data_IF_337001194822
#
_entry.id   IF_337001194822
#
_cell.length_a   1.000
_cell.length_b   1.000
_cell.length_c   1.000
_cell.angle_alpha   90.00
_cell.angle_beta   90.00
_cell.angle_gamma   90.00
#
_symmetry.space_group_name_H-M   'P 1'
#
loop_
_entity.id
_entity.type
_entity.pdbx_description
1 polymer ?
#
# COMPACT_ATOMS: atom_id res chain seq x y z
N UNK A 1 -15.26 -4.21 14.93
CA UNK A 1 -15.62 -3.29 14.08
C UNK A 1 -14.47 -3.12 13.60
N UNK A 2 -14.07 -2.82 12.64
CA UNK A 2 -12.81 -2.95 11.24
C UNK A 2 -12.62 -1.29 11.26
N UNK A 3 -12.15 -0.52 12.04
CA UNK A 3 -12.00 0.96 11.78
C UNK A 3 -11.77 1.11 9.96
N UNK A 4 -12.92 1.97 10.01
CA UNK A 4 -12.65 2.03 8.48
C UNK A 4 -11.33 3.09 7.67
N UNK A 5 -10.47 3.19 8.97
CA UNK A 5 -9.65 4.08 8.16
C UNK A 5 -7.97 3.88 8.46
N UNK A 6 -7.99 2.28 9.09
CA UNK A 6 -6.45 1.93 8.82
C UNK A 6 -6.10 0.76 7.69
N UNK A 7 -5.43 0.21 7.34
CA UNK A 7 -4.56 -0.25 6.47
C UNK A 7 -3.06 -1.33 7.22
N UNK A 8 -2.52 -2.38 6.87
CA UNK A 8 -1.82 -3.10 6.75
C UNK A 8 -0.59 -3.23 5.91
N UNK A 9 0.22 -3.18 5.91
CA UNK A 9 1.70 -2.92 4.96
C UNK A 9 2.55 -3.53 5.96
N UNK A 10 3.65 -3.20 4.91
CA UNK A 10 5.06 -2.99 5.05
C UNK A 10 5.84 -2.31 5.27
N UNK A 11 6.98 -1.70 5.87
CA UNK A 11 7.84 -0.96 5.96
C UNK A 11 9.07 -0.70 4.86
N UNK A 12 9.53 -1.58 4.63
CA UNK A 12 10.38 -2.17 3.82
C UNK A 12 11.04 -3.52 2.94
N UNK A 13 11.50 -3.17 2.22
CA UNK A 13 11.80 -4.55 1.11
C UNK A 13 12.20 -5.93 1.57
N UNK A 14 11.45 -7.11 2.15
CA UNK A 14 12.11 -8.03 2.43
C UNK A 14 11.85 -9.00 1.49
N UNK A 15 12.78 -10.05 1.77
CA UNK A 15 13.52 -11.29 1.15
C UNK A 15 12.94 -12.34 1.61
N UNK A 16 12.66 -13.58 0.55
CA UNK A 16 12.69 -14.57 0.91
C UNK A 16 12.40 -16.02 0.24
N UNK A 17 13.14 -17.10 0.83
CA UNK A 17 13.61 -18.45 -0.57
C UNK A 17 12.66 -19.24 0.04
N UNK A 18 12.30 -20.42 -0.72
CA UNK A 18 11.69 -21.89 -0.66
C UNK A 18 12.41 -22.70 -2.16
N UNK A 19 12.53 -23.57 -1.49
CA UNK A 19 12.69 -24.66 -2.40
C UNK A 19 12.07 -25.86 -2.85
N UNK A 20 12.28 -26.89 -3.58
CA UNK A 20 11.34 -27.61 -4.02
C UNK A 20 11.79 -28.53 -5.23
N UNK A 21 12.00 -29.83 -4.87
CA UNK A 21 12.76 -30.76 -5.86
C UNK A 21 14.02 -30.16 -6.61
N UNK A 22 14.90 -29.11 -6.20
CA UNK A 22 16.00 -28.22 -6.94
C UNK A 22 15.57 -27.32 -7.51
N UNK A 23 14.07 -26.95 -7.54
CA UNK A 23 13.84 -25.61 -8.10
C UNK A 23 13.82 -24.29 -6.89
N UNK A 24 14.58 -23.37 -6.80
CA UNK A 24 14.12 -22.35 -6.32
C UNK A 24 13.24 -21.28 -6.53
N UNK A 25 12.82 -20.54 -5.51
CA UNK A 25 11.94 -19.39 -5.29
C UNK A 25 12.09 -18.29 -4.32
N UNK A 26 12.85 -17.58 -5.48
CA UNK A 26 12.95 -16.00 -4.51
C UNK A 26 11.97 -15.09 -4.59
N UNK A 27 11.59 -15.19 -3.43
CA UNK A 27 10.04 -14.21 -3.05
C UNK A 27 10.84 -12.87 -2.62
N UNK A 28 10.33 -11.77 -3.34
CA UNK A 28 10.70 -10.11 -2.48
C UNK A 28 9.27 -9.52 -2.53
N UNK A 29 8.84 -9.37 -1.24
CA UNK A 29 7.89 -8.19 -0.93
C UNK A 29 8.42 -6.73 -0.79
N UNK A 30 7.89 -5.86 -1.37
CA UNK A 30 8.34 -4.27 -1.86
C UNK A 30 7.06 -3.74 -1.31
N UNK A 31 7.40 -2.44 -0.63
CA UNK A 31 5.95 -1.49 -0.61
C UNK A 31 6.21 -0.68 -1.44
N UNK A 32 4.97 -0.47 -2.03
CA UNK A 32 4.64 0.10 -3.17
C UNK A 32 3.09 0.95 -2.86
N UNK A 33 2.90 2.33 -3.74
CA UNK A 33 1.69 2.91 -3.44
C UNK A 33 0.99 3.33 -5.17
N UNK A 34 1.69 2.76 -6.07
CA UNK A 34 1.59 3.38 -7.16
C UNK A 34 1.69 2.34 -8.49
N UNK A 35 1.02 2.24 -9.79
CA UNK A 35 1.41 1.41 -10.66
C UNK A 35 2.48 1.48 -11.39
N UNK A 36 3.15 3.05 -11.05
CA UNK A 36 4.30 3.29 -11.68
C UNK A 36 5.37 2.92 -11.21
N UNK A 37 5.91 2.81 -9.77
CA UNK A 37 6.26 2.10 -8.68
C UNK A 37 6.67 0.69 -8.87
N UNK A 38 5.18 0.05 -9.28
CA UNK A 38 5.10 -1.64 -9.55
C UNK A 38 5.75 -1.49 -10.82
N UNK A 39 5.51 -1.07 -12.11
CA UNK A 39 6.23 -0.87 -13.47
C UNK A 39 7.73 -0.58 -13.20
N UNK A 40 8.52 0.15 -12.35
CA UNK A 40 9.49 0.02 -11.94
C UNK A 40 10.28 -1.19 -11.70
N UNK A 41 9.67 -1.58 -10.15
CA UNK A 41 10.37 -2.67 -9.36
C UNK A 41 10.37 -3.82 -10.36
N UNK A 42 8.91 -4.45 -11.48
CA UNK A 42 9.10 -5.41 -12.01
C UNK A 42 10.13 -5.65 -13.65
N UNK A 43 10.76 -4.38 -13.50
CA UNK A 43 11.64 -3.95 -14.80
C UNK A 43 12.88 -4.31 -13.93
N UNK A 44 13.06 -3.71 -12.63
CA UNK A 44 14.52 -3.85 -12.13
C UNK A 44 14.76 -4.96 -11.66
N UNK A 45 13.55 -6.07 -11.20
CA UNK A 45 13.83 -7.43 -10.76
C UNK A 45 13.68 -8.07 -12.18
N UNK A 46 13.17 -7.98 -13.24
CA UNK A 46 13.40 -8.85 -14.39
C UNK A 46 14.85 -8.79 -15.02
N UNK A 47 15.45 -7.51 -14.84
CA UNK A 47 16.70 -7.28 -15.54
C UNK A 47 17.60 -8.27 -14.75
N UNK A 48 17.60 -7.94 -13.26
CA UNK A 48 17.77 -8.56 -12.11
C UNK A 48 18.47 -10.00 -12.77
N UNK A 49 17.23 -10.47 -12.28
CA UNK A 49 17.03 -12.06 -12.58
C UNK A 49 16.55 -12.47 -13.85
N UNK A 50 17.87 -11.63 -15.36
CA UNK A 50 17.29 -12.12 -16.58
C UNK A 50 17.55 -13.51 -17.07
N UNK A 51 18.12 -14.52 -16.49
CA UNK A 51 18.16 -15.32 -16.93
C UNK A 51 16.83 -16.60 -15.95
N UNK A 52 16.27 -16.15 -15.40
CA UNK A 52 15.04 -16.65 -14.62
C UNK A 52 13.43 -16.98 -15.78
N UNK A 53 13.69 -17.91 -15.92
CA UNK A 53 12.29 -18.59 -17.17
C UNK A 53 11.01 -17.54 -16.46
N UNK A 54 10.57 -17.30 -15.22
CA UNK A 54 9.66 -17.06 -14.62
C UNK A 54 9.51 -16.14 -13.34
N UNK A 55 9.28 -14.72 -13.57
CA UNK A 55 8.85 -13.66 -12.41
C UNK A 55 7.42 -13.26 -12.32
N UNK A 56 7.13 -14.07 -11.74
CA UNK A 56 5.58 -13.86 -10.76
C UNK A 56 5.38 -13.09 -10.09
N UNK A 57 3.99 -12.26 -10.52
CA UNK A 57 3.90 -11.66 -8.93
C UNK A 57 2.42 -11.10 -9.15
N UNK A 58 2.11 -10.34 -7.63
CA UNK A 58 0.51 -10.17 -7.39
C UNK A 58 1.28 -8.92 -6.23
N UNK A 59 -0.17 -7.82 -6.78
CA UNK A 59 -0.23 -6.62 -5.69
C UNK A 59 -1.65 -6.27 -5.23
N UNK A 60 -1.72 -5.53 -4.47
CA UNK A 60 -2.38 -4.83 -4.00
C UNK A 60 -1.82 -3.24 -3.70
N UNK A 61 -3.07 -2.90 -4.00
CA UNK A 61 -2.83 -1.23 -3.26
C UNK A 61 -4.21 -0.40 -2.84
N UNK A 62 -3.90 0.78 -2.53
CA UNK A 62 -5.09 1.35 -1.32
C UNK A 62 -5.56 0.80 -0.27
N UNK A 63 -6.22 1.33 0.64
CA UNK A 63 -6.56 1.19 1.56
C UNK A 63 -7.82 0.11 1.77
N UNK A 64 -8.54 0.23 0.51
CA UNK A 64 -9.70 -0.54 0.25
C UNK A 64 -9.37 -1.54 -0.25
N UNK A 65 -8.35 -2.13 -0.52
CA UNK A 65 -7.99 -3.23 -1.03
C UNK A 65 -8.77 -4.06 -2.46
N UNK A 66 -9.03 -2.93 -3.35
CA UNK A 66 -9.61 -2.98 -4.22
C UNK A 66 -9.61 -3.25 -5.87
N UNK A 67 -7.84 -2.01 -5.75
CA UNK A 67 -6.78 -2.61 -6.93
C UNK A 67 -5.76 -3.30 -6.52
N UNK A 68 -6.38 -4.92 -7.21
CA UNK A 68 -5.07 -5.83 -7.46
C UNK A 68 -4.87 -6.80 -9.00
N UNK A 69 -3.82 -7.46 -8.45
CA UNK A 69 -3.32 -8.14 -10.01
C UNK A 69 -2.66 -9.39 -9.33
N UNK A 70 -2.99 -10.12 -10.15
CA UNK A 70 -1.93 -11.22 -10.06
C UNK A 70 -1.35 -12.21 -11.52
N UNK A 71 -0.30 -12.23 -11.61
CA UNK A 71 0.79 -12.38 -12.75
C UNK A 71 1.23 -13.90 -12.68
N UNK A 72 0.72 -14.58 -13.94
CA UNK A 72 1.54 -16.17 -13.81
C UNK A 72 2.79 -15.99 -14.56
N UNK A 73 3.41 -15.17 -15.27
CA UNK A 73 4.17 -14.79 -16.01
C UNK A 73 4.74 -16.25 -16.95
N UNK A 74 4.02 -17.18 -17.82
CA UNK A 74 4.06 -17.85 -18.45
C UNK A 74 4.26 -19.64 -17.57
N UNK A 75 4.12 -19.36 -16.30
CA UNK A 75 3.65 -20.67 -15.23
C UNK A 75 1.66 -21.39 -15.82
N UNK A 76 1.73 -22.36 -15.39
CA UNK A 76 0.14 -22.74 -15.61
C UNK A 76 -0.82 -21.64 -15.37
N UNK A 77 -2.11 -21.15 -16.01
CA UNK A 77 -2.85 -20.28 -15.56
C UNK A 77 -3.32 -20.64 -14.20
N UNK A 78 -3.30 -19.84 -13.15
CA UNK A 78 -3.59 -19.37 -11.58
C UNK A 78 -2.63 -20.46 -10.72
N UNK A 79 -1.10 -21.22 -11.08
CA UNK A 79 -0.17 -21.54 -10.77
C UNK A 79 0.85 -21.06 -9.73
N UNK A 80 0.68 -19.53 -10.02
CA UNK A 80 1.96 -18.44 -9.44
C UNK A 80 0.79 -17.75 -8.96
N UNK A 81 0.53 -16.13 -9.85
CA UNK A 81 0.47 -15.15 -9.53
C UNK A 81 -0.80 -15.51 -8.15
N UNK A 82 -1.89 -15.88 -8.44
CA UNK A 82 -3.12 -16.52 -7.58
C UNK A 82 -2.81 -17.38 -6.08
N UNK A 83 -1.88 -17.88 -5.62
CA UNK A 83 -1.09 -18.41 -4.78
C UNK A 83 -0.17 -17.24 -3.93
N UNK A 84 0.38 -16.16 -4.70
CA UNK A 84 0.87 -14.95 -4.03
C UNK A 84 -0.04 -14.22 -3.74
N UNK A 85 -0.96 -13.99 -4.40
CA UNK A 85 -2.43 -12.48 -4.21
C UNK A 85 -2.93 -13.33 -2.94
N UNK A 86 -2.78 -14.86 -2.87
CA UNK A 86 -3.77 -15.22 -1.50
C UNK A 86 -3.01 -14.99 -0.18
N UNK A 87 -1.05 -15.49 -0.14
CA UNK A 87 -0.56 -14.82 0.58
C UNK A 87 -0.48 -13.52 1.14
N UNK A 88 -1.14 -12.05 0.25
CA UNK A 88 -1.06 -10.84 0.63
C UNK A 88 -2.51 -11.28 1.34
N UNK A 89 -3.70 -11.80 1.00
CA UNK A 89 -4.68 -11.60 1.03
C UNK A 89 -4.84 -12.04 3.16
N UNK A 90 -4.64 -13.23 2.83
CA UNK A 90 -4.46 -13.82 4.00
C UNK A 90 -4.00 -13.28 5.69
N UNK A 91 -2.92 -12.47 4.84
CA UNK A 91 -1.84 -11.30 6.11
C UNK A 91 -3.11 -9.92 5.89
N UNK A 92 -4.26 -9.97 5.45
CA UNK A 92 -4.53 -8.44 5.10
C UNK A 92 -3.83 -7.21 4.72
N UNK A 93 -2.99 -7.66 3.68
CA UNK A 93 -2.04 -6.57 3.43
C UNK A 93 -2.42 -5.86 2.31
N UNK A 94 -1.83 -4.02 2.63
CA UNK A 94 -2.12 -3.74 0.79
C UNK A 94 -1.16 -2.61 1.01
N UNK A 95 -0.75 -2.38 -0.50
CA UNK A 95 0.43 -1.05 -0.62
C UNK A 95 1.73 -1.56 -0.64
N UNK A 96 1.34 -3.01 -1.37
CA UNK A 96 2.31 -3.87 -1.38
C UNK A 96 2.77 -4.72 -3.00
N UNK A 97 3.51 -5.19 -3.33
CA UNK A 97 3.72 -6.15 -4.23
C UNK A 97 5.24 -7.33 -4.02
N UNK A 98 4.45 -8.35 -4.42
CA UNK A 98 5.28 -9.88 -4.17
C UNK A 98 5.89 -10.26 -5.53
N UNK A 99 6.73 -10.24 -5.51
CA UNK A 99 7.37 -10.84 -6.91
C UNK A 99 8.05 -12.46 -6.16
N UNK A 100 7.73 -13.00 -7.12
CA UNK A 100 8.34 -14.15 -7.22
C UNK A 100 9.17 -15.09 -8.09
N UNK A 101 10.71 -15.07 -8.12
CA UNK A 101 11.44 -15.30 -9.00
C UNK A 101 11.66 -17.01 -9.12
N UNK A 102 11.43 -18.05 -10.12
CA UNK A 102 11.28 -19.84 -10.39
C UNK A 102 12.73 -19.45 -11.07
N UNK A 103 14.05 -20.54 -10.42
CA UNK A 103 14.69 -21.27 -11.02
C UNK A 103 14.12 -22.61 -11.14
N UNK A 104 14.27 -23.10 -12.24
CA UNK A 104 14.29 -24.33 -12.75
C UNK A 104 15.20 -25.88 -11.93
N UNK A 105 14.90 -26.41 -10.98
CA UNK A 105 15.45 -27.67 -10.89
C UNK A 105 15.76 -28.97 -11.62
N UNK A 106 15.27 -28.76 -13.21
CA UNK A 106 15.45 -29.83 -13.66
C UNK A 106 14.50 -31.12 -13.47
N UNK A 107 13.87 -30.97 -11.93
CA UNK A 107 12.15 -32.25 -11.99
C UNK A 107 11.15 -30.56 -11.69
N UNK A 108 10.26 -31.31 -12.67
CA UNK A 108 8.92 -31.11 -12.92
C UNK A 108 7.85 -31.07 -11.37
N UNK A 109 7.26 -30.28 -10.94
CA UNK A 109 6.53 -29.75 -9.82
C UNK A 109 4.84 -30.27 -9.80
N UNK A 110 4.69 -29.91 -11.55
CA UNK A 110 3.13 -30.33 -11.82
C UNK A 110 2.34 -28.93 -10.81
N UNK A 111 1.30 -28.71 -11.28
CA UNK A 111 0.66 -27.34 -11.04
C UNK A 111 0.03 -27.34 -9.50
N UNK A 112 -0.10 -28.45 -8.51
CA UNK A 112 -0.39 -28.52 -7.36
C UNK A 112 1.22 -28.13 -6.69
N UNK A 113 2.07 -28.97 -7.25
CA UNK A 113 3.76 -28.82 -6.64
C UNK A 113 3.49 -26.88 -6.97
N UNK A 114 3.43 -26.61 -8.11
CA UNK A 114 3.52 -24.66 -8.43
C UNK A 114 2.70 -24.18 -7.38
N UNK A 115 1.76 -24.39 -7.11
CA UNK A 115 0.96 -23.40 -6.20
C UNK A 115 1.44 -23.94 -4.91
N UNK A 116 2.09 -25.13 -4.10
CA UNK A 116 2.29 -24.98 -3.05
C UNK A 116 4.01 -23.62 -2.59
N UNK A 117 4.50 -24.40 -4.17
CA UNK A 117 6.21 -23.17 -3.71
C UNK A 117 5.86 -22.11 -3.86
N UNK A 118 5.46 -21.25 -4.81
CA UNK A 118 4.16 -20.15 -5.03
C UNK A 118 4.30 -19.55 -3.62
N UNK A 119 3.06 -20.04 -2.86
CA UNK A 119 2.39 -19.82 -1.80
C UNK A 119 3.39 -20.12 -1.03
N UNK A 120 4.57 -21.14 -0.17
CA UNK A 120 5.48 -21.21 0.37
C UNK A 120 6.36 -19.91 0.11
N UNK A 121 6.77 -19.37 -1.07
CA UNK A 121 8.01 -18.55 -0.96
C UNK A 121 7.32 -17.08 -0.88
N UNK A 122 6.04 -16.92 -1.37
CA UNK A 122 5.54 -15.44 -0.65
C UNK A 122 4.80 -15.24 0.71
N UNK A 123 5.07 -16.58 1.67
CA UNK A 123 5.00 -16.45 2.65
C UNK A 123 6.02 -16.10 3.51
N UNK A 124 7.30 -16.64 3.28
CA UNK A 124 8.43 -16.66 3.28
C UNK A 124 9.36 -15.21 3.38
N UNK A 125 8.48 -14.23 2.72
CA UNK A 125 9.29 -12.96 2.45
C UNK A 125 8.02 -11.80 3.15
N UNK A 126 6.82 -12.88 3.14
CA UNK A 126 6.29 -11.90 4.12
C UNK A 126 6.16 -11.94 5.66
N UNK A 127 6.82 -13.10 6.07
CA UNK A 127 7.31 -13.42 7.14
C UNK A 127 8.21 -12.75 7.49
N UNK A 128 9.14 -12.50 7.14
CA UNK A 128 10.52 -11.78 6.74
C UNK A 128 10.13 -10.07 7.05
N UNK A 129 8.96 -9.90 6.72
CA UNK A 129 8.57 -8.28 6.69
C UNK A 129 8.01 -7.66 8.09
N UNK A 130 8.71 -6.29 8.05
CA UNK A 130 7.99 -5.66 9.27
C UNK A 130 6.37 -5.09 8.92
N UNK A 131 5.32 -6.09 9.22
CA UNK A 131 4.16 -5.53 8.90
C UNK A 131 3.63 -4.47 9.82
N UNK A 132 2.97 -2.97 9.30
CA UNK A 132 3.02 -2.24 10.06
C UNK A 132 1.42 -1.97 9.86
N UNK A 133 0.71 -1.44 10.58
CA UNK A 133 -0.73 -0.48 11.12
C UNK A 133 -0.60 1.11 10.06
N UNK A 134 -1.13 1.59 9.71
CA UNK A 134 -0.96 2.53 9.47
C UNK A 134 -2.54 3.36 9.53
N UNK A 135 -2.63 4.31 9.33
CA UNK A 135 -3.99 5.54 9.09
C UNK A 135 -4.17 5.86 7.81
N UNK A 136 -5.27 6.15 7.36
CA UNK A 136 -5.87 6.55 6.22
C UNK A 136 -6.09 8.17 6.64
N UNK A 137 -5.59 9.14 6.18
CA UNK A 137 -5.52 10.39 6.24
C UNK A 137 -6.26 10.86 4.96
N UNK A 138 -6.96 12.27 5.29
CA UNK A 138 -7.49 13.00 4.26
C UNK A 138 -7.36 14.82 4.48
N UNK A 139 -7.00 15.46 3.82
CA UNK A 139 -6.91 16.59 3.64
C UNK A 139 -7.86 17.56 3.01
N UNK A 140 -7.75 18.88 3.81
CA UNK A 140 -9.34 19.83 3.78
C UNK A 140 -8.68 21.19 3.48
N UNK A 141 -8.81 21.98 2.78
CA UNK A 141 -8.28 23.44 2.52
C UNK A 141 -9.31 24.60 2.83
N UNK A 142 -8.52 25.66 4.09
CA UNK A 142 -9.99 26.27 4.48
C UNK A 142 -9.43 27.75 4.22
N UNK A 143 -10.21 28.66 3.74
CA UNK A 143 -10.32 30.09 3.78
C UNK A 143 -10.81 31.03 4.49
N UNK A 144 -10.40 31.73 5.13
CA UNK A 144 -11.30 32.43 6.41
C UNK A 144 -10.34 34.05 6.22
N UNK A 145 -10.88 34.91 6.61
CA UNK A 145 -10.73 36.08 7.25
C UNK A 145 -9.74 36.13 8.23
N UNK A 146 -8.67 36.93 8.44
CA UNK A 146 -7.93 37.46 9.25
C UNK A 146 -8.22 37.37 10.68
N UNK A 147 -9.53 38.41 10.93
CA UNK A 147 -9.87 38.34 12.39
C UNK A 147 -10.65 37.16 13.03
N UNK A 148 -10.93 36.21 11.93
CA UNK A 148 -11.58 34.63 12.61
C UNK A 148 -10.44 34.13 12.78
N UNK A 149 -8.80 34.52 12.61
CA UNK A 149 -7.53 33.27 12.85
C UNK A 149 -7.64 32.87 14.18
N UNK A 150 -8.24 33.10 15.48
CA UNK A 150 -8.47 32.59 16.62
C UNK A 150 -8.77 31.61 16.36
N UNK A 151 -10.12 31.49 16.20
CA UNK A 151 -11.13 31.02 15.81
C UNK A 151 -11.13 29.42 15.35
N UNK A 152 -10.09 29.59 14.43
CA UNK A 152 -9.65 28.60 13.49
C UNK A 152 -8.20 27.88 14.19
N UNK A 153 -7.36 28.86 14.80
CA UNK A 153 -6.67 28.12 15.11
C UNK A 153 -6.63 27.49 17.15
N UNK A 154 -8.09 27.51 17.50
CA UNK A 154 -8.05 26.90 18.68
C UNK A 154 -8.72 25.37 17.88
N UNK A 155 -9.61 25.45 16.64
CA UNK A 155 -9.81 24.20 15.92
C UNK A 155 -8.92 23.60 16.00
N UNK A 156 -7.39 23.86 15.56
CA UNK A 156 -6.42 23.45 14.61
C UNK A 156 -5.87 22.82 16.00
N UNK A 157 -6.02 23.58 17.18
CA UNK A 157 -5.56 23.08 18.33
C UNK A 157 -6.00 21.93 18.92
N UNK A 158 -7.15 22.14 19.18
CA UNK A 158 -8.12 20.96 19.93
C UNK A 158 -8.39 19.38 19.45
N UNK A 159 -8.65 19.71 17.61
CA UNK A 159 -8.49 18.65 17.12
C UNK A 159 -7.40 18.01 16.79
N UNK A 160 -5.88 18.78 16.36
CA UNK A 160 -4.84 18.80 16.51
C UNK A 160 -4.42 18.22 15.12
N UNK A 161 -5.07 18.47 13.86
CA UNK A 161 -4.95 18.45 12.50
C UNK A 161 -3.20 18.65 11.90
N UNK A 162 -2.80 17.81 11.15
CA UNK A 162 -1.71 18.64 10.35
C UNK A 162 -1.64 19.59 9.67
N UNK A 163 -0.79 20.63 9.80
CA UNK A 163 -0.80 22.03 9.20
C UNK A 163 -0.11 21.73 7.88
N UNK A 164 -0.03 21.33 6.50
CA UNK A 164 0.41 21.14 5.48
C UNK A 164 1.16 22.51 4.83
N UNK A 165 -0.08 23.30 4.64
CA UNK A 165 0.60 24.92 3.77
C UNK A 165 -0.16 26.25 5.13
N UNK A 166 -0.06 27.26 5.46
CA UNK A 166 -0.37 28.32 5.32
C UNK A 166 -0.14 29.44 4.47
N UNK A 167 -1.07 30.59 4.59
CA UNK A 167 -0.86 31.95 3.77
C UNK A 167 -1.58 32.47 4.21
N UNK A 168 -1.15 34.33 4.61
CA UNK A 168 -1.74 35.13 5.37
C UNK A 168 -1.90 36.06 4.31
N UNK A 169 -1.87 36.35 3.10
CA UNK A 169 -2.42 37.37 2.20
C UNK A 169 -3.89 38.10 2.76
N UNK A 170 -4.19 38.47 1.58
CA UNK A 170 -5.65 39.30 1.66
C UNK A 170 -6.98 38.37 1.93
N UNK A 171 -6.54 36.80 1.81
CA UNK A 171 -7.86 35.77 2.48
C UNK A 171 -6.46 34.96 3.13
N UNK A 172 -6.88 34.40 3.98
CA UNK A 172 -5.91 33.62 4.94
C UNK A 172 -6.40 31.80 4.65
N UNK A 173 -5.58 31.37 4.28
CA UNK A 173 -5.96 29.45 3.51
C UNK A 173 -5.38 28.95 4.41
N UNK A 174 -5.44 27.99 4.93
CA UNK A 174 -4.70 26.48 5.36
C UNK A 174 -5.08 25.14 4.84
N UNK A 175 -4.34 24.81 4.62
CA UNK A 175 -4.37 23.22 4.18
C UNK A 175 -3.79 21.98 5.72
N UNK A 176 -5.09 21.74 5.68
CA UNK A 176 -5.00 20.60 6.87
C UNK A 176 -5.18 18.84 6.57
N UNK A 177 -4.41 17.88 7.23
CA UNK A 177 -4.48 16.92 7.22
C UNK A 177 -4.65 16.01 8.61
N UNK A 178 -5.81 15.42 8.09
CA UNK A 178 -6.23 14.34 9.65
C UNK A 178 -6.60 13.40 9.53
N UNK A 179 -6.49 12.46 10.08
CA UNK A 179 -7.24 11.17 10.24
C UNK A 179 -8.93 11.17 9.46
N UNK A 180 -9.39 9.90 9.10
CA UNK A 180 -10.36 10.18 7.97
C UNK A 180 -10.96 9.85 8.47
N UNK A 181 -11.48 8.93 9.82
CA UNK A 181 -12.50 9.00 10.76
C UNK A 181 -12.81 10.23 11.67
N UNK A 182 -12.01 11.43 11.45
CA UNK A 182 -12.00 12.87 12.31
C UNK A 182 -12.13 13.90 11.57
N UNK A 183 -12.19 13.88 10.02
CA UNK A 183 -12.21 14.64 9.23
C UNK A 183 -13.53 14.94 8.83
N UNK A 184 -15.00 14.26 9.26
CA UNK A 184 -16.41 14.88 9.22
C UNK A 184 -16.30 15.90 10.71
N UNK A 185 -16.10 15.67 11.81
CA UNK A 185 -15.63 16.33 13.11
C UNK A 185 -15.21 18.10 12.66
N UNK A 186 -14.16 17.36 12.04
CA UNK A 186 -12.92 18.86 11.68
C UNK A 186 -13.77 19.75 10.93
N UNK A 187 -14.17 19.09 9.89
CA UNK A 187 -15.03 20.03 8.51
C UNK A 187 -16.34 20.56 9.14
N UNK A 188 -16.82 20.21 10.41
CA UNK A 188 -17.95 20.66 10.71
C UNK A 188 -18.03 21.71 11.41
N UNK A 189 -16.58 22.01 11.87
CA UNK A 189 -16.47 22.70 13.03
C UNK A 189 -15.29 24.03 12.14
N UNK A 190 -14.70 23.59 11.32
CA UNK A 190 -14.73 24.99 10.23
C UNK A 190 -15.75 25.76 9.59
N UNK A 191 -16.37 24.70 9.52
CA UNK A 191 -17.87 25.57 8.76
C UNK A 191 -18.62 26.30 9.11
N UNK A 192 -18.73 26.28 10.96
CA UNK A 192 -19.36 26.86 12.16
C UNK A 192 -18.72 28.89 12.54
N UNK A 193 -17.50 28.74 11.59
CA UNK A 193 -16.49 30.19 12.10
C UNK A 193 -17.33 30.95 10.48
N UNK A 194 -17.81 31.94 10.94
CA UNK A 194 -18.90 33.07 10.70
C UNK A 194 -18.01 33.37 8.62
N UNK A 195 -16.85 32.77 8.54
CA UNK A 195 -16.14 33.58 7.32
C UNK A 195 -15.47 32.34 6.76
N UNK A 196 -15.17 31.17 7.39
CA UNK A 196 -14.80 30.12 6.72
C UNK A 196 -15.27 29.32 5.48
N UNK A 197 -14.79 28.85 4.43
CA UNK A 197 -15.14 28.77 3.31
C UNK A 197 -14.27 27.36 3.22
N UNK A 198 -14.52 25.79 3.25
CA UNK A 198 -13.95 24.82 2.49
C UNK A 198 -13.61 24.95 0.89
N UNK A 199 -12.45 24.71 0.55
CA UNK A 199 -12.17 25.15 -0.86
C UNK A 199 -12.11 23.11 -0.93
N UNK A 200 -12.02 22.38 -2.23
CA UNK A 200 -12.21 21.23 -2.63
C UNK A 200 -11.20 21.22 -3.77
#
# INVERSE_FOLDING_TARGET
MIQEDTYKTITDIAEGIYTEKRSKFIAIAIPVRTIEEIKQHLDAYQKKYYDARHVCYAYMLGHERKDFRANDNGEPSGTAGKPILGQINSNELTVILVIVVRYFGGIKLGTSGLIVAYKAAAAEAIAAADIVERTVDEEITVSFEYPFMNDIMRIVKEDEPAILEQSYDMDCLMRLRIRKSMMGKLRARLEKVETARIIE
#
